data_IF_699601088978
#
_entry.id   IF_699601088978
#
_cell.length_a   1.000
_cell.length_b   1.000
_cell.length_c   1.000
_cell.angle_alpha   90.00
_cell.angle_beta   90.00
_cell.angle_gamma   90.00
#
_symmetry.space_group_name_H-M   'P 1'
#
loop_
_entity.id
_entity.type
_entity.pdbx_description
1 polymer ?
#
# COMPACT_ATOMS: atom_id res chain seq x y z
N UNK A 1 1.27 -10.81 9.51
CA UNK A 1 1.94 -11.63 8.21
C UNK A 1 2.63 -11.00 7.00
N UNK A 2 3.89 -11.36 6.32
CA UNK A 2 4.29 -10.44 5.00
C UNK A 2 3.22 -11.09 4.10
N UNK A 3 3.58 -9.88 3.18
CA UNK A 3 2.44 -10.18 2.08
C UNK A 3 3.31 -10.05 0.37
N UNK A 4 2.87 -11.03 -0.13
CA UNK A 4 3.30 -11.19 -1.70
C UNK A 4 2.39 -10.55 -2.37
N UNK A 5 2.78 -10.28 -3.69
CA UNK A 5 1.68 -9.94 -5.27
C UNK A 5 0.93 -8.64 -4.75
N UNK A 6 1.11 -7.78 -3.83
CA UNK A 6 1.09 -6.28 -4.16
C UNK A 6 1.73 -5.59 -5.18
N UNK A 7 0.77 -5.07 -5.67
CA UNK A 7 1.20 -4.04 -6.63
C UNK A 7 0.94 -2.67 -6.65
N UNK A 8 1.90 -2.02 -6.92
CA UNK A 8 2.24 -0.19 -6.97
C UNK A 8 2.80 0.07 -7.91
N UNK A 9 2.47 1.52 -7.83
CA UNK A 9 2.88 2.44 -8.78
C UNK A 9 3.74 3.60 -7.54
N UNK A 10 4.72 3.98 -8.87
CA UNK A 10 5.15 5.10 -7.57
C UNK A 10 4.84 6.44 -8.62
N UNK A 11 4.46 7.39 -8.11
CA UNK A 11 4.33 8.50 -8.66
C UNK A 11 5.05 9.91 -7.67
N UNK A 12 5.33 11.35 -8.72
CA UNK A 12 5.56 12.17 -7.94
C UNK A 12 4.93 12.78 -7.51
N UNK A 13 5.04 14.08 -6.93
CA UNK A 13 4.35 14.65 -5.67
C UNK A 13 3.11 15.19 -6.43
N UNK A 14 3.03 15.21 -7.32
CA UNK A 14 1.96 15.59 -8.78
C UNK A 14 0.76 14.52 -8.84
N UNK A 15 0.91 13.28 -8.40
CA UNK A 15 0.81 12.25 -8.55
C UNK A 15 0.36 11.85 -10.06
N UNK A 16 1.84 12.33 -10.77
CA UNK A 16 2.38 11.82 -12.13
C UNK A 16 2.50 10.37 -11.98
N UNK A 17 2.32 9.53 -13.08
CA UNK A 17 2.70 8.24 -12.56
C UNK A 17 4.56 7.79 -13.15
N UNK A 18 5.47 7.42 -12.53
CA UNK A 18 6.54 7.40 -13.06
C UNK A 18 7.01 6.01 -13.18
N UNK A 19 6.75 5.07 -12.41
CA UNK A 19 6.23 3.61 -12.82
C UNK A 19 5.23 2.80 -12.23
N UNK A 20 5.31 1.97 -12.82
CA UNK A 20 4.11 0.81 -12.50
C UNK A 20 4.13 -0.43 -12.38
N UNK A 21 3.45 -1.46 -11.92
CA UNK A 21 3.58 -3.09 -12.14
C UNK A 21 4.72 -3.35 -11.13
N UNK A 22 5.43 -2.32 -9.51
CA UNK A 22 5.72 -2.51 -8.83
C UNK A 22 5.86 -3.47 -8.27
N UNK A 23 5.63 -5.02 -7.87
CA UNK A 23 4.96 -6.21 -7.50
C UNK A 23 5.66 -6.46 -6.53
N UNK A 24 5.43 -7.13 -4.77
CA UNK A 24 6.11 -7.48 -3.85
C UNK A 24 6.80 -8.91 -4.08
N UNK A 25 7.64 -9.24 -3.81
CA UNK A 25 8.06 -10.26 -3.67
C UNK A 25 7.46 -11.30 -2.22
N UNK A 26 7.95 -12.92 -2.37
CA UNK A 26 7.40 -14.11 -1.67
C UNK A 26 7.52 -13.54 0.04
N UNK A 27 9.31 -12.67 0.28
CA UNK A 27 9.58 -11.97 0.98
C UNK A 27 8.54 -10.77 2.01
N UNK A 28 7.69 -10.54 1.56
CA UNK A 28 6.78 -9.19 1.29
C UNK A 28 7.46 -8.06 1.28
N UNK A 29 8.81 -8.14 0.03
CA UNK A 29 9.56 -6.65 -0.03
C UNK A 29 9.23 -6.25 -1.52
N UNK A 30 9.59 -5.16 -1.46
CA UNK A 30 9.77 -4.27 -2.97
C UNK A 30 10.89 -3.26 -2.69
N UNK A 31 11.77 -3.49 -4.30
CA UNK A 31 12.70 -2.72 -3.94
C UNK A 31 13.22 -1.60 -5.28
N UNK A 32 13.33 -0.27 -4.74
CA UNK A 32 13.06 0.81 -6.43
C UNK A 32 14.17 1.23 -5.85
N UNK A 33 15.17 0.99 -6.77
CA UNK A 33 16.36 1.71 -6.92
C UNK A 33 16.71 3.26 -7.99
N UNK A 34 17.93 4.05 -7.46
CA UNK A 34 17.83 5.29 -8.43
C UNK A 34 16.81 6.55 -8.29
N UNK A 35 16.22 6.81 -7.80
CA UNK A 35 15.55 8.09 -7.38
C UNK A 35 16.32 8.76 -7.15
N UNK A 36 16.18 10.47 -8.15
CA UNK A 36 16.56 11.67 -7.66
C UNK A 36 15.95 12.18 -6.69
N UNK A 37 16.75 13.42 -6.18
CA UNK A 37 15.97 14.04 -4.64
C UNK A 37 14.85 14.38 -5.48
N UNK A 38 13.84 14.34 -4.57
CA UNK A 38 12.31 14.47 -4.65
C UNK A 38 11.27 14.08 -3.86
N UNK A 39 9.91 14.47 -3.91
CA UNK A 39 9.35 14.05 -3.36
C UNK A 39 8.16 12.96 -3.97
N UNK A 40 7.77 11.82 -3.43
CA UNK A 40 6.85 11.04 -4.17
C UNK A 40 6.30 9.93 -3.20
N UNK A 41 5.64 9.30 -3.91
CA UNK A 41 4.27 8.73 -3.20
C UNK A 41 4.37 7.21 -3.96
N UNK A 42 3.98 6.21 -3.42
CA UNK A 42 3.61 4.75 -3.51
C UNK A 42 1.95 4.59 -3.23
N UNK A 43 1.75 4.34 -4.34
CA UNK A 43 -0.02 3.82 -4.24
C UNK A 43 -0.78 2.59 -4.88
N UNK A 44 -0.95 1.80 -3.94
CA UNK A 44 -1.10 0.29 -3.93
C UNK A 44 -2.27 0.27 -5.59
N UNK A 45 -1.92 -0.26 -5.89
CA UNK A 45 -2.92 -0.50 -7.57
C UNK A 45 -3.55 -1.73 -7.80
N UNK A 46 -3.21 -2.87 -6.87
CA UNK A 46 -3.91 -4.14 -6.93
C UNK A 46 -3.32 -4.46 -5.13
N UNK A 47 -4.31 -5.00 -4.08
CA UNK A 47 -3.80 -5.94 -3.19
C UNK A 47 -3.53 -7.43 -3.56
N UNK A 48 -2.72 -7.73 -2.46
CA UNK A 48 -2.55 -9.40 -2.29
C UNK A 48 -3.98 -9.98 -2.57
N UNK A 49 -4.01 -11.33 -3.20
CA UNK A 49 -5.17 -12.48 -2.74
C UNK A 49 -5.64 -12.46 -1.49
N UNK A 50 -6.91 -12.23 -1.01
CA UNK A 50 -7.27 -12.10 0.50
C UNK A 50 -7.30 -11.16 1.32
N UNK A 51 -7.31 -9.90 0.16
CA UNK A 51 -7.17 -8.29 1.52
C UNK A 51 -7.79 -7.56 0.07
N UNK A 52 -8.06 -6.47 1.43
CA UNK A 52 -8.31 -5.29 0.41
C UNK A 52 -7.27 -4.51 -0.20
N UNK A 53 -8.03 -3.73 -0.90
CA UNK A 53 -7.05 -2.42 -1.62
C UNK A 53 -7.44 -1.26 -0.92
N UNK A 54 -5.58 -0.85 -0.49
CA UNK A 54 -5.67 0.39 0.45
C UNK A 54 -5.08 1.22 -0.51
N UNK A 55 -5.77 2.18 -1.38
CA UNK A 55 -4.77 2.88 -2.45
C UNK A 55 -4.61 4.43 -1.75
N UNK A 56 -4.48 4.44 -0.44
CA UNK A 56 -3.95 5.52 0.86
C UNK A 56 -2.50 5.84 0.25
N UNK A 57 -2.21 6.82 -0.43
CA UNK A 57 -0.48 7.04 -0.76
C UNK A 57 0.20 7.01 0.56
N UNK A 58 1.14 6.34 0.08
CA UNK A 58 2.72 6.31 1.24
C UNK A 58 3.73 7.37 0.37
N UNK A 59 3.80 8.56 1.09
CA UNK A 59 4.57 9.50 0.91
C UNK A 59 5.61 9.51 1.20
N UNK A 60 6.88 9.84 0.23
CA UNK A 60 8.03 9.70 1.03
C UNK A 60 9.39 10.75 0.29
N UNK A 61 10.06 11.35 0.82
CA UNK A 61 11.15 12.12 0.31
C UNK A 61 12.48 11.54 0.02
N UNK A 62 12.80 12.21 -0.87
CA UNK A 62 14.61 11.08 -1.17
C UNK A 62 15.40 12.81 -0.94
N UNK A 63 16.29 13.07 -0.12
CA UNK A 63 17.15 14.55 -0.15
C UNK A 63 18.33 14.43 -0.83
N UNK A 64 18.77 15.42 -0.98
CA UNK A 64 20.02 15.55 -1.79
C UNK A 64 21.01 15.55 -0.93
N UNK A 65 21.74 14.17 -1.67
CA UNK A 65 23.42 13.72 -0.92
C UNK A 65 22.79 12.88 -0.43
N UNK A 66 21.78 12.06 -0.01
CA UNK A 66 21.16 11.05 0.91
C UNK A 66 21.87 9.95 0.59
N UNK A 67 22.88 9.15 1.79
CA UNK A 67 23.56 8.07 1.27
C UNK A 67 22.45 6.75 1.93
N UNK A 68 21.51 6.67 2.62
CA UNK A 68 20.72 5.48 3.40
C UNK A 68 19.83 5.34 2.64
N UNK A 69 19.66 3.95 2.53
CA UNK A 69 18.07 3.38 2.19
C UNK A 69 17.24 3.81 3.17
N UNK A 70 15.53 4.30 2.32
CA UNK A 70 14.20 4.39 3.16
C UNK A 70 13.44 3.28 2.97
N UNK A 71 12.95 2.91 4.09
CA UNK A 71 12.48 1.50 4.39
C UNK A 71 11.11 2.57 5.23
N UNK A 72 10.01 1.91 3.95
CA UNK A 72 9.13 2.39 4.26
C UNK A 72 7.69 0.84 4.75
N UNK A 73 7.00 0.97 5.46
CA UNK A 73 6.09 -0.08 5.40
C UNK A 73 4.92 0.24 5.21
N UNK A 74 3.88 -0.80 4.52
CA UNK A 74 2.39 -0.48 4.04
C UNK A 74 1.41 -1.63 4.73
N UNK A 75 0.18 -1.61 5.50
CA UNK A 75 -0.39 -2.43 6.26
C UNK A 75 -1.39 -2.76 5.26
N UNK A 76 -2.46 -4.50 4.97
CA UNK A 76 -3.61 -4.19 4.63
C UNK A 76 -4.47 -4.97 5.45
N UNK A 77 -5.69 -4.60 5.43
CA UNK A 77 -6.32 -5.00 6.19
C UNK A 77 -7.18 -6.40 5.13
N UNK A 78 -7.15 -7.68 5.85
CA UNK A 78 -7.59 -9.00 5.06
C UNK A 78 -9.29 -8.70 4.52
N UNK A 79 -9.56 -9.24 3.74
CA UNK A 79 -10.95 -9.47 3.37
C UNK A 79 -11.52 -10.36 4.33
N UNK A 80 -13.01 -9.86 5.36
CA UNK A 80 -13.27 -10.98 6.24
C UNK A 80 -14.28 -12.39 5.71
N UNK A 81 -13.81 -13.12 5.94
CA UNK A 81 -14.22 -14.62 5.21
C UNK A 81 -15.81 -14.05 6.08
N UNK A 82 -16.90 -14.15 4.57
CA UNK A 82 -18.33 -14.12 4.63
C UNK A 82 -18.79 -15.36 5.12
N UNK A 83 -18.19 -16.16 6.20
CA UNK A 83 -18.75 -17.99 6.45
C UNK A 83 -19.55 -17.75 7.56
N UNK A 84 -20.06 -16.45 8.30
CA UNK A 84 -21.53 -16.30 9.62
C UNK A 84 -22.67 -16.53 8.78
N UNK A 85 -23.23 -16.93 8.01
CA UNK A 85 -24.77 -16.74 7.71
C UNK A 85 -24.87 -18.20 8.19
N UNK A 86 -25.38 -18.18 9.74
CA UNK A 86 -26.26 -19.23 10.38
C UNK A 86 -26.96 -18.51 11.34
N UNK A 87 -27.90 -17.92 10.60
CA UNK A 87 -29.80 -17.45 11.32
C UNK A 87 -30.10 -16.13 11.29
N UNK A 88 -30.71 -15.19 10.46
CA UNK A 88 -32.12 -16.13 10.19
C UNK A 88 -32.63 -14.64 9.21
N UNK A 89 -33.59 -15.39 8.12
CA UNK A 89 -34.64 -14.53 6.96
C UNK A 89 -36.04 -14.11 6.89
N UNK A 90 -36.24 -13.77 6.84
CA UNK A 90 -36.01 -12.36 5.63
C UNK A 90 -37.23 -11.10 5.97
N UNK A 91 -36.66 -10.11 5.86
CA UNK A 91 -37.71 -9.10 5.49
C UNK A 91 -37.07 -7.90 4.15
N UNK A 92 -37.46 -7.55 2.88
CA UNK A 92 -37.27 -6.96 2.33
C UNK A 92 -37.61 -5.31 2.39
N UNK A 93 -36.59 -4.58 1.39
CA UNK A 93 -37.10 -3.33 1.06
C UNK A 93 -36.83 -1.96 2.13
N UNK A 94 -35.98 -1.25 1.99
CA UNK A 94 -35.59 -0.01 2.63
C UNK A 94 -34.29 1.46 2.22
N UNK A 95 -34.25 1.66 1.03
CA UNK A 95 -33.06 2.77 0.77
C UNK A 95 -32.49 3.04 1.81
N UNK A 96 -31.47 2.59 1.96
CA UNK A 96 -30.42 3.65 3.52
C UNK A 96 -29.24 3.69 2.90
N UNK A 97 -28.79 4.52 2.66
CA UNK A 97 -27.82 6.26 2.73
C UNK A 97 -26.65 5.59 3.26
N UNK A 98 -25.36 5.23 2.10
CA UNK A 98 -24.11 4.54 2.18
C UNK A 98 -23.74 5.91 3.06
N UNK A 99 -22.86 5.32 4.30
CA UNK A 99 -22.04 6.35 5.03
C UNK A 99 -20.65 7.09 3.74
N UNK A 100 -21.24 8.26 3.82
CA UNK A 100 -19.90 9.07 3.14
C UNK A 100 -18.91 8.58 4.42
N UNK A 101 -17.41 8.52 4.10
CA UNK A 101 -16.74 7.83 4.49
C UNK A 101 -16.06 9.19 5.69
N UNK A 102 -16.27 8.57 7.13
CA UNK A 102 -15.87 9.46 7.83
C UNK A 102 -16.63 9.26 9.03
N UNK A 103 -17.47 8.18 9.17
CA UNK A 103 -18.07 7.93 10.86
C UNK A 103 -17.09 6.26 11.71
N UNK A 104 -16.42 6.92 12.21
CA UNK A 104 -15.48 5.85 13.03
C UNK A 104 -16.92 5.06 14.07
N UNK A 105 -17.41 4.09 13.38
CA UNK A 105 -18.00 3.25 14.17
C UNK A 105 -18.15 1.68 13.87
N UNK A 106 -16.68 1.07 13.71
CA UNK A 106 -17.02 -0.41 13.99
C UNK A 106 -15.33 -0.84 14.81
N UNK A 107 -15.49 -1.21 15.73
CA UNK A 107 -15.34 -2.16 16.70
C UNK A 107 -13.62 -2.20 16.87
N UNK A 108 -13.15 -2.11 17.99
CA UNK A 108 -11.74 -2.39 18.73
C UNK A 108 -12.14 -4.11 19.19
N UNK A 109 -12.91 -4.72 18.71
CA UNK A 109 -12.63 -6.15 18.20
C UNK A 109 -12.29 -7.10 17.20
N UNK A 110 -11.51 -6.41 16.10
CA UNK A 110 -10.71 -7.07 15.04
C UNK A 110 -9.20 -6.96 15.20
N UNK A 111 -9.26 -7.46 16.02
CA UNK A 111 -7.09 -7.63 16.46
C UNK A 111 -6.70 -8.90 15.79
N UNK A 112 -7.25 -9.26 14.72
CA UNK A 112 -6.39 -10.45 13.83
C UNK A 112 -6.96 -10.48 12.74
N UNK A 113 -6.14 -9.88 11.28
CA UNK A 113 -5.51 -9.82 10.53
C UNK A 113 -4.56 -9.02 10.23
N UNK A 114 -3.68 -8.16 10.23
CA UNK A 114 -3.22 -7.20 9.42
C UNK A 114 -1.82 -8.28 8.78
N UNK A 115 -1.77 -7.64 7.35
CA UNK A 115 -0.46 -8.33 7.02
C UNK A 115 0.09 -7.18 6.09
N UNK A 116 1.73 -7.04 6.69
CA UNK A 116 2.65 -5.70 6.53
C UNK A 116 3.50 -6.02 5.40
N UNK A 117 4.01 -5.38 4.58
CA UNK A 117 4.76 -5.33 3.13
C UNK A 117 5.90 -4.49 4.04
N UNK A 118 7.22 -4.80 3.22
CA UNK A 118 8.27 -3.52 3.27
C UNK A 118 8.27 -2.96 2.31
N UNK A 119 8.96 -1.58 1.77
CA UNK A 119 9.69 -1.34 0.93
C UNK A 119 11.04 -0.79 1.16
N UNK A 120 11.91 -0.90 0.00
CA UNK A 120 12.94 -0.64 0.33
C UNK A 120 13.18 0.41 -1.04
N UNK A 121 13.62 1.52 -0.73
CA UNK A 121 14.28 2.95 -2.01
C UNK A 121 16.18 3.17 -1.67
N UNK A 122 16.37 2.30 -2.29
CA UNK A 122 18.33 2.66 -2.85
C UNK A 122 18.61 3.90 -3.90
N UNK A 123 19.20 4.40 -3.77
CA UNK A 123 20.06 5.49 -4.19
C UNK A 123 21.20 5.13 -5.21
N UNK A 124 20.99 5.05 -6.52
CA UNK A 124 22.22 4.78 -7.68
C UNK A 124 22.81 6.04 -8.17
N UNK A 125 24.18 6.39 -7.59
CA UNK A 125 24.60 7.12 -7.98
C UNK A 125 25.45 6.99 -9.27
N UNK A 126 25.08 7.62 -10.33
CA UNK A 126 26.25 7.32 -11.56
C UNK A 126 27.37 8.25 -12.08
N UNK A 127 28.53 7.62 -11.41
CA UNK A 127 29.80 8.70 -10.75
C UNK A 127 30.19 9.11 -12.37
N UNK A 128 29.70 10.06 -12.82
CA UNK A 128 30.61 10.90 -13.77
C UNK A 128 32.10 11.28 -13.13
N UNK A 129 32.94 10.27 -13.86
CA UNK A 129 34.56 10.51 -13.71
C UNK A 129 34.68 11.35 -14.85
N UNK A 130 34.58 13.00 -14.64
CA UNK A 130 35.42 14.00 -15.92
C UNK A 130 36.79 14.19 -15.46
N UNK A 131 37.62 13.74 -16.05
CA UNK A 131 39.29 13.71 -16.08
C UNK A 131 38.91 15.21 -16.82
#
# INVERSE_FOLDING_TARGET
EVLQGAVFELQDANGTVLQSGLTTGADGKLAIDGLAPGAYQLVETQAPTGYELDATPVTFKIEKEQEVAIFLTKENRKVADSSDIRGNNPTSSGNKHLPKTGETIISQFILSILGVLLVFISIKFRKKRNI
#
